data_IF_760344573874
#
_entry.id   IF_760344573874
#
_cell.length_a   1.000
_cell.length_b   1.000
_cell.length_c   1.000
_cell.angle_alpha   90.00
_cell.angle_beta   90.00
_cell.angle_gamma   90.00
#
_symmetry.space_group_name_H-M   'P 1'
#
loop_
_entity.id
_entity.type
_entity.pdbx_description
1 polymer ?
#
# COMPACT_ATOMS: atom_id res chain seq x y z
N UNK A 1 -5.46 11.19 19.15
CA UNK A 1 -4.66 11.36 17.91
C UNK A 1 -4.89 11.81 16.89
N UNK A 2 -6.29 12.41 16.36
CA UNK A 2 -6.31 13.72 15.25
C UNK A 2 -6.23 14.76 15.46
N UNK A 3 -6.08 14.84 16.61
CA UNK A 3 -5.03 16.34 17.27
C UNK A 3 -3.81 16.28 17.03
N UNK A 4 -3.27 16.04 17.60
CA UNK A 4 -2.24 15.02 17.60
C UNK A 4 -1.14 15.21 16.22
N UNK A 5 -1.79 14.56 15.35
CA UNK A 5 -1.69 14.99 13.65
C UNK A 5 -2.15 15.61 12.85
N UNK A 6 -3.08 16.65 13.50
CA UNK A 6 -2.58 18.07 13.02
C UNK A 6 -1.34 18.82 13.84
N UNK A 7 -1.31 18.62 14.66
CA UNK A 7 -0.42 19.45 15.36
C UNK A 7 0.93 19.10 14.73
N UNK A 8 1.08 17.72 14.83
CA UNK A 8 2.62 17.26 14.69
C UNK A 8 3.02 17.00 12.90
N UNK A 9 1.73 17.01 12.41
CA UNK A 9 2.01 16.57 10.51
C UNK A 9 1.73 17.96 9.97
N UNK A 10 1.12 19.03 10.56
CA UNK A 10 0.66 20.37 10.14
C UNK A 10 -0.35 19.91 8.83
N UNK A 11 -0.96 18.58 9.34
CA UNK A 11 -2.64 18.76 8.58
C UNK A 11 -3.45 18.71 9.03
N UNK A 12 -4.39 19.56 7.71
CA UNK A 12 -5.84 20.65 8.15
C UNK A 12 -6.98 19.35 7.90
N UNK A 13 -6.95 17.98 7.73
CA UNK A 13 -7.94 16.96 7.85
C UNK A 13 -7.01 15.57 7.99
N UNK A 14 -7.75 14.74 8.88
CA UNK A 14 -7.39 12.97 8.77
C UNK A 14 -8.62 12.66 8.08
N UNK A 15 -8.62 11.84 7.34
CA UNK A 15 -9.07 10.32 6.58
C UNK A 15 -9.11 9.72 7.61
N UNK A 16 -10.16 9.19 8.73
CA UNK A 16 -9.91 7.62 8.87
C UNK A 16 -10.78 6.59 8.03
N UNK A 17 -9.55 5.79 7.99
CA UNK A 17 -10.42 4.26 7.23
C UNK A 17 -10.46 3.49 8.80
N UNK A 18 -11.77 2.38 8.50
CA UNK A 18 -12.32 1.50 9.45
C UNK A 18 -10.78 0.31 10.23
N UNK A 19 -10.35 -0.35 9.32
CA UNK A 19 -9.62 -1.09 9.64
C UNK A 19 -8.71 -1.18 8.29
N UNK A 20 -7.19 -1.81 8.50
CA UNK A 20 -6.40 -1.64 7.38
C UNK A 20 -6.24 -3.43 7.08
N UNK A 21 -5.44 -3.68 6.30
CA UNK A 21 -5.12 -5.35 5.87
C UNK A 21 -3.80 -5.60 7.03
N UNK A 22 -4.15 -6.41 7.73
CA UNK A 22 -3.16 -6.71 8.78
C UNK A 22 -3.40 -5.97 10.19
N UNK A 23 -4.37 -6.64 10.99
CA UNK A 23 -4.89 -5.96 11.83
C UNK A 23 -3.58 -6.55 13.14
N UNK A 24 -3.60 -7.51 13.28
CA UNK A 24 -2.49 -8.21 14.13
C UNK A 24 -1.08 -7.51 14.32
N UNK A 25 -0.34 -7.45 13.46
CA UNK A 25 1.32 -7.50 13.06
C UNK A 25 1.21 -5.68 13.04
N UNK A 26 1.10 -5.01 11.60
CA UNK A 26 1.14 -3.54 11.65
C UNK A 26 -0.08 -2.77 12.02
N UNK A 27 -0.94 -3.19 12.85
CA UNK A 27 -2.62 -3.05 13.56
C UNK A 27 -2.91 -1.93 12.24
N UNK A 28 -2.87 -2.56 11.06
CA UNK A 28 -3.20 -2.12 9.72
C UNK A 28 -2.65 -0.60 9.61
N UNK A 29 -1.38 -0.81 9.04
CA UNK A 29 -0.66 0.80 8.87
C UNK A 29 -1.39 0.72 7.03
N UNK A 30 -1.39 2.25 7.13
CA UNK A 30 -2.21 3.03 6.10
C UNK A 30 -1.12 2.86 4.75
N UNK A 31 0.15 2.51 4.99
CA UNK A 31 0.97 2.65 3.43
C UNK A 31 0.81 1.25 2.81
N UNK A 32 0.14 0.23 3.72
CA UNK A 32 -0.36 -1.20 3.00
C UNK A 32 -1.67 -1.00 2.49
N UNK A 33 -2.53 0.18 2.36
CA UNK A 33 -3.76 0.10 2.10
C UNK A 33 -3.96 1.26 1.07
N UNK A 34 -3.41 2.61 1.39
CA UNK A 34 -3.94 3.56 0.15
C UNK A 34 -2.88 4.81 0.55
N UNK A 35 -2.31 5.23 -0.40
CA UNK A 35 -1.26 6.83 -0.51
C UNK A 35 -1.95 7.41 -1.13
N UNK A 36 -1.86 8.96 -0.74
CA UNK A 36 -2.07 10.38 -1.89
C UNK A 36 -1.27 10.61 -2.79
N UNK A 37 -1.53 10.49 -4.10
CA UNK A 37 -0.71 10.76 -5.58
C UNK A 37 -0.70 12.25 -5.70
N UNK A 38 -1.63 13.08 -5.55
CA UNK A 38 -1.72 14.44 -5.79
C UNK A 38 -2.63 14.90 -5.11
N UNK A 39 -2.99 16.42 -4.57
CA UNK A 39 -4.11 16.61 -4.25
C UNK A 39 -5.13 16.45 -4.71
N UNK A 40 -6.13 15.47 -3.70
CA UNK A 40 -7.45 15.32 -4.50
C UNK A 40 -7.34 14.16 -5.09
N UNK A 41 -6.39 13.20 -5.57
CA UNK A 41 -5.86 12.46 -6.21
C UNK A 41 -5.45 10.77 -5.08
N UNK A 42 -6.24 9.99 -4.82
CA UNK A 42 -5.55 8.58 -4.12
C UNK A 42 -5.75 7.63 -4.61
N UNK A 43 -4.81 6.71 -4.62
CA UNK A 43 -4.81 5.47 -5.27
C UNK A 43 -4.98 4.07 -3.64
N UNK A 44 -6.17 2.92 -3.96
CA UNK A 44 -5.95 2.46 -2.39
C UNK A 44 -6.19 0.82 -3.46
N UNK A 45 -5.86 -0.33 -2.35
CA UNK A 45 -5.92 -1.97 -2.46
C UNK A 45 -7.19 -2.00 -2.89
N UNK A 46 -7.23 -2.80 -3.81
CA UNK A 46 -8.56 -3.50 -4.63
C UNK A 46 -8.35 -4.87 -5.16
N UNK A 47 -9.63 -5.51 -5.34
CA UNK A 47 -9.49 -6.90 -5.13
C UNK A 47 -11.37 -7.48 -5.65
N UNK A 48 -11.74 -7.63 -6.19
CA UNK A 48 -12.65 -8.51 -7.21
C UNK A 48 -13.06 -9.79 -6.14
N UNK A 49 -11.95 -10.64 -6.15
CA UNK A 49 -12.30 -11.77 -5.40
C UNK A 49 -13.09 -11.98 -4.24
N UNK A 50 -14.10 -12.17 -3.71
CA UNK A 50 -14.68 -12.46 -3.03
C UNK A 50 -14.29 -13.21 -1.67
N UNK A 51 -13.58 -14.32 -1.84
CA UNK A 51 -12.98 -15.29 -1.09
C UNK A 51 -11.48 -14.87 -0.86
N UNK A 52 -10.84 -13.38 -1.00
CA UNK A 52 -9.53 -13.21 -0.79
C UNK A 52 -9.58 -12.49 0.26
N UNK A 53 -8.67 -12.92 1.32
CA UNK A 53 -8.83 -12.50 3.15
C UNK A 53 -8.84 -11.05 3.53
N UNK A 54 -8.38 -10.40 2.51
CA UNK A 54 -8.69 -9.24 2.34
C UNK A 54 -9.80 -8.32 1.72
N UNK A 55 -10.20 -8.81 1.27
CA UNK A 55 -11.76 -8.48 0.24
C UNK A 55 -12.05 -7.39 0.87
N UNK A 56 -12.93 -7.19 2.23
CA UNK A 56 -13.91 -6.59 2.66
C UNK A 56 -13.15 -5.53 3.19
N UNK A 57 -11.77 -5.16 3.73
CA UNK A 57 -10.89 -4.12 3.92
C UNK A 57 -11.23 -3.72 2.39
N UNK A 58 -10.38 -4.26 1.43
CA UNK A 58 -9.97 -3.26 -0.02
C UNK A 58 -11.76 -2.49 -0.35
N UNK A 59 -12.02 -3.02 -0.16
CA UNK A 59 -13.79 -2.60 0.07
C UNK A 59 -13.90 -1.47 0.78
N UNK A 60 -14.11 -1.59 1.98
CA UNK A 60 -14.47 -0.52 3.30
C UNK A 60 -13.37 0.61 3.00
N UNK A 61 -12.34 0.43 2.59
CA UNK A 61 -11.07 1.79 2.65
C UNK A 61 -11.66 2.45 1.19
N UNK A 62 -12.50 1.47 -0.26
CA UNK A 62 -13.01 2.32 -1.47
C UNK A 62 -13.97 2.70 -0.91
N UNK A 63 -14.69 2.56 -0.56
CA UNK A 63 -16.41 3.44 0.06
C UNK A 63 -16.13 4.59 1.05
N UNK A 64 -14.95 4.12 1.69
CA UNK A 64 -14.50 5.15 2.56
C UNK A 64 -13.50 6.64 2.38
N UNK A 65 -13.04 6.27 1.27
CA UNK A 65 -12.18 7.27 0.24
C UNK A 65 -13.08 7.77 -0.44
N UNK A 66 -14.33 7.48 -1.29
CA UNK A 66 -14.58 7.89 -2.71
C UNK A 66 -15.96 8.62 -1.94
N UNK A 67 -16.30 9.18 -0.84
CA UNK A 67 -17.88 9.51 0.15
C UNK A 67 -16.43 10.40 0.86
N UNK A 68 -15.13 10.74 1.02
CA UNK A 68 -14.19 11.60 1.65
C UNK A 68 -14.14 12.79 0.98
N UNK A 69 -13.48 13.89 1.20
CA UNK A 69 -13.04 15.01 0.74
C UNK A 69 -11.72 15.47 1.04
N UNK A 70 -10.71 16.05 0.49
CA UNK A 70 -9.50 16.67 1.33
C UNK A 70 -10.11 17.69 2.31
N UNK A 71 -8.85 18.15 2.65
CA UNK A 71 -8.80 19.46 3.46
C UNK A 71 -9.41 20.58 3.15
N UNK A 72 -9.44 21.38 1.58
CA UNK A 72 -10.23 22.19 0.61
C UNK A 72 -11.76 21.61 0.18
N UNK A 73 -12.14 20.92 0.77
CA UNK A 73 -13.25 20.10 0.24
C UNK A 73 -13.71 19.66 -0.74
N UNK A 74 -12.08 19.01 -1.72
CA UNK A 74 -12.36 18.18 -2.74
C UNK A 74 -12.76 16.69 -2.62
N UNK A 75 -13.99 16.23 -3.72
CA UNK A 75 -14.11 15.09 -3.62
C UNK A 75 -12.94 14.51 -4.15
N UNK A 76 -12.60 13.29 -3.93
CA UNK A 76 -11.12 11.95 -4.16
C UNK A 76 -11.81 11.40 -5.27
N UNK A 77 -10.58 11.73 -6.15
CA UNK A 77 -10.52 11.13 -7.44
C UNK A 77 -9.52 9.61 -6.76
N UNK A 78 -10.51 8.27 -6.60
CA UNK A 78 -9.90 7.40 -6.42
C UNK A 78 -9.65 6.40 -7.20
N UNK A 79 -8.57 5.60 -6.99
CA UNK A 79 -7.91 4.61 -7.85
C UNK A 79 -7.40 3.33 -7.14
N UNK A 80 -7.69 2.09 -8.18
CA UNK A 80 -7.83 1.41 -7.58
C UNK A 80 -6.46 0.09 -7.79
N UNK A 81 -6.04 0.01 -7.30
CA UNK A 81 -4.34 -0.97 -7.24
C UNK A 81 -4.81 -2.53 -6.86
N UNK A 82 -4.84 -3.37 -8.18
CA UNK A 82 -4.73 -4.63 -7.67
C UNK A 82 -4.01 -4.97 -6.51
N UNK A 83 -4.52 -6.10 -5.81
CA UNK A 83 -3.80 -6.92 -4.66
C UNK A 83 -2.89 -8.43 -5.52
N UNK A 84 -2.07 -9.02 -5.11
CA UNK A 84 -1.39 -9.78 -5.35
C UNK A 84 -2.91 -11.11 -6.21
N UNK A 85 -2.69 -12.01 -6.94
CA UNK A 85 -3.50 -12.63 -7.61
C UNK A 85 -4.18 -13.52 -6.24
N UNK A 86 -3.29 -14.35 -5.36
CA UNK A 86 -3.18 -15.01 -4.44
C UNK A 86 -2.08 -14.39 -3.62
N UNK A 87 -2.86 -15.09 -2.27
CA UNK A 87 -2.32 -14.50 -0.86
C UNK A 87 -1.18 -14.77 -0.33
N UNK A 88 0.39 -14.29 -0.14
CA UNK A 88 1.42 -14.80 -0.34
C UNK A 88 1.76 -15.35 1.19
N UNK A 89 2.26 -16.14 0.97
CA UNK A 89 2.68 -17.18 2.37
C UNK A 89 4.40 -17.35 1.86
N UNK A 90 4.62 -17.95 2.90
CA UNK A 90 6.32 -18.07 3.33
C UNK A 90 6.17 -19.46 2.92
N UNK A 91 7.12 -20.60 2.36
CA UNK A 91 7.65 -22.07 2.16
C UNK A 91 8.17 -22.51 3.24
N UNK A 92 8.28 -23.32 3.55
CA UNK A 92 8.95 -24.14 5.08
C UNK A 92 10.03 -23.74 4.95
N UNK A 93 10.73 -23.66 3.99
CA UNK A 93 12.25 -23.36 3.44
C UNK A 93 12.83 -21.51 4.05
N UNK A 94 11.85 -20.64 4.04
CA UNK A 94 11.73 -19.13 3.99
C UNK A 94 11.53 -19.17 5.27
N UNK A 95 10.59 -19.63 6.16
CA UNK A 95 9.82 -19.84 7.80
C UNK A 95 11.30 -20.40 8.70
N UNK A 96 11.73 -21.51 7.89
CA UNK A 96 13.17 -21.89 8.46
C UNK A 96 14.45 -21.31 8.75
N UNK A 97 14.60 -20.37 7.79
CA UNK A 97 15.56 -19.74 7.51
C UNK A 97 15.29 -18.24 8.26
N UNK A 98 13.96 -17.60 8.89
CA UNK A 98 13.91 -16.36 9.84
C UNK A 98 14.27 -16.79 11.34
N UNK A 99 15.22 -16.24 11.74
CA UNK A 99 15.97 -16.35 13.32
C UNK A 99 14.74 -15.99 13.80
N UNK A 100 13.35 -16.38 14.22
CA UNK A 100 12.39 -15.35 14.66
C UNK A 100 12.40 -15.79 16.52
N UNK A 101 12.87 -14.67 16.64
CA UNK A 101 12.89 -14.50 18.37
C UNK A 101 11.15 -14.23 18.89
N UNK A 102 10.74 -14.01 17.70
CA UNK A 102 9.42 -13.92 18.01
C UNK A 102 8.46 -14.22 16.71
N UNK A 103 7.78 -15.50 16.18
CA UNK A 103 7.33 -15.87 14.95
C UNK A 103 5.90 -14.88 14.63
N UNK A 104 6.55 -13.80 13.66
CA UNK A 104 5.25 -12.64 13.60
C UNK A 104 4.31 -13.53 12.10
N UNK A 105 4.69 -14.66 12.11
CA UNK A 105 3.56 -15.00 10.79
C UNK A 105 4.09 -16.67 10.46
N UNK A 106 2.80 -17.63 11.46
CA UNK A 106 2.26 -18.96 10.79
C UNK A 106 2.98 -18.75 9.45
N UNK A 107 3.15 -20.29 9.12
CA UNK A 107 3.27 -20.43 7.53
C UNK A 107 2.02 -20.58 7.11
N UNK A 108 0.73 -20.58 7.94
CA UNK A 108 -0.23 -20.70 7.03
C UNK A 108 -1.16 -19.19 7.14
N UNK A 109 -0.57 -18.38 7.45
CA UNK A 109 -1.06 -17.18 7.64
C UNK A 109 -0.58 -16.28 6.35
N UNK A 110 -1.23 -15.75 5.60
CA UNK A 110 -1.16 -14.46 4.31
C UNK A 110 -0.16 -13.29 5.15
N UNK A 111 0.97 -13.79 3.96
CA UNK A 111 2.34 -12.03 4.77
C UNK A 111 1.23 -11.09 3.90
N UNK A 112 1.67 -9.62 4.71
CA UNK A 112 1.02 -8.30 3.97
C UNK A 112 1.71 -8.30 2.45
N UNK A 113 1.69 -8.55 1.83
CA UNK A 113 1.99 -8.38 0.07
C UNK A 113 0.94 -7.65 -0.48
N UNK A 114 1.56 -5.89 -0.34
CA UNK A 114 0.71 -5.07 -0.86
C UNK A 114 1.41 -4.22 -1.94
N UNK A 115 1.16 -4.43 -2.99
CA UNK A 115 1.61 -3.01 -3.67
C UNK A 115 1.44 -1.95 -3.37
N UNK A 116 0.51 -1.15 -2.48
CA UNK A 116 1.00 -0.14 -2.00
C UNK A 116 1.63 0.36 -1.40
N UNK A 117 2.35 -0.65 -0.74
CA UNK A 117 3.78 -0.31 -0.19
C UNK A 117 4.98 -0.08 -1.18
N UNK A 118 4.55 1.13 -1.72
CA UNK A 118 5.97 1.33 -3.01
C UNK A 118 6.09 2.45 -2.41
N UNK A 119 7.98 3.13 -2.90
CA UNK A 119 8.29 3.99 -2.53
C UNK A 119 8.08 5.08 -3.90
N UNK A 120 7.56 6.26 -2.99
CA UNK A 120 7.58 7.51 -4.09
C UNK A 120 9.10 8.22 -4.10
N UNK A 121 9.24 8.37 -5.41
CA UNK A 121 10.87 9.28 -5.83
C UNK A 121 10.66 10.83 -6.19
N UNK A 122 11.53 12.12 -6.46
CA UNK A 122 11.33 12.60 -7.12
C UNK A 122 10.81 12.53 -8.43
N UNK A 123 11.06 11.54 -8.98
CA UNK A 123 10.87 11.07 -10.52
C UNK A 123 10.49 9.50 -10.72
N UNK A 124 10.33 8.91 -10.02
CA UNK A 124 9.22 7.81 -10.34
C UNK A 124 8.78 6.91 -8.85
N UNK A 125 8.28 5.63 -8.75
CA UNK A 125 7.71 4.38 -8.22
C UNK A 125 8.42 3.35 -8.02
N UNK A 126 9.06 3.05 -6.89
CA UNK A 126 9.72 1.70 -6.68
C UNK A 126 8.88 0.85 -6.09
N UNK A 127 8.24 -0.55 -7.20
CA UNK A 127 6.76 -0.94 -6.38
C UNK A 127 7.21 -2.29 -6.01
N UNK A 128 6.88 -2.54 -5.11
CA UNK A 128 7.29 -4.18 -5.00
C UNK A 128 6.18 -5.57 -5.67
N UNK A 129 7.28 -6.33 -5.76
CA UNK A 129 6.87 -7.45 -6.69
C UNK A 129 7.03 -9.01 -6.02
N UNK A 130 6.30 -9.79 -5.77
CA UNK A 130 5.85 -11.15 -4.98
C UNK A 130 6.37 -12.38 -5.95
N UNK A 131 6.18 -12.29 -7.10
CA UNK A 131 6.78 -13.17 -8.13
C UNK A 131 5.00 -13.70 -8.55
N UNK A 132 3.75 -13.12 -8.43
CA UNK A 132 3.31 -12.79 -8.53
C UNK A 132 2.40 -12.24 -9.66
N UNK A 133 0.87 -13.30 -10.76
CA UNK A 133 0.71 -12.76 -11.90
C UNK A 133 0.65 -11.47 -12.28
N UNK A 134 0.36 -10.93 -10.87
CA UNK A 134 -0.70 -9.17 -11.29
C UNK A 134 1.00 -8.24 -11.09
N UNK A 135 2.17 -8.81 -10.52
CA UNK A 135 3.05 -8.31 -10.49
C UNK A 135 3.30 -7.14 -11.57
N UNK A 136 3.42 -7.43 -12.66
CA UNK A 136 3.41 -6.85 -14.31
C UNK A 136 2.12 -5.46 -14.33
N UNK A 137 0.95 -6.09 -13.80
CA UNK A 137 0.19 -5.51 -13.94
C UNK A 137 -0.14 -4.13 -12.75
N UNK A 138 0.13 -4.07 -11.43
CA UNK A 138 0.78 -3.71 -10.51
C UNK A 138 1.12 -2.09 -11.12
N UNK A 139 2.36 -2.29 -11.68
CA UNK A 139 3.12 -1.35 -12.10
C UNK A 139 2.83 -0.52 -13.27
N UNK A 140 1.86 -1.27 -14.20
CA UNK A 140 1.32 -0.63 -15.23
C UNK A 140 0.02 -0.02 -14.85
N UNK A 141 -0.62 0.00 -13.85
CA UNK A 141 -1.58 0.49 -13.27
C UNK A 141 -1.46 1.96 -12.76
N UNK A 142 -0.19 1.60 -11.85
CA UNK A 142 0.39 2.56 -10.90
C UNK A 142 1.15 3.65 -12.06
N UNK A 143 2.10 3.58 -12.80
CA UNK A 143 2.43 4.33 -14.25
C UNK A 143 1.32 4.90 -14.65
N UNK A 144 0.45 4.46 -15.09
CA UNK A 144 -0.85 4.75 -15.82
C UNK A 144 -1.64 6.07 -15.30
N UNK A 145 -1.85 5.86 -13.71
CA UNK A 145 -1.88 6.75 -12.92
C UNK A 145 -1.27 7.29 -12.60
N UNK A 146 -0.10 7.68 -12.62
CA UNK A 146 0.82 9.03 -12.52
C UNK A 146 0.82 9.50 -13.54
N UNK A 147 0.87 8.85 -14.98
CA UNK A 147 0.72 9.48 -16.34
C UNK A 147 -0.22 10.53 -16.34
N UNK A 148 -1.06 10.16 -15.82
CA UNK A 148 -2.79 11.09 -16.43
C UNK A 148 -2.68 11.96 -15.21
N UNK A 149 -2.18 11.66 -13.99
CA UNK A 149 -1.80 12.72 -12.83
C UNK A 149 -1.15 14.08 -12.99
N UNK A 150 0.14 13.58 -13.32
CA UNK A 150 1.47 14.22 -13.42
C UNK A 150 1.88 14.81 -14.81
N UNK A 151 1.38 13.85 -15.52
CA UNK A 151 1.77 14.29 -17.22
C UNK A 151 2.44 12.70 -17.82
N UNK A 152 2.51 12.41 -18.94
CA UNK A 152 3.37 11.16 -19.23
C UNK A 152 4.86 11.42 -19.56
N UNK A 153 5.59 10.57 -18.70
CA UNK A 153 6.91 10.25 -18.65
C UNK A 153 7.34 11.44 -17.63
N UNK A 154 6.74 11.93 -16.85
CA UNK A 154 7.24 13.08 -15.40
C UNK A 154 7.70 11.82 -14.44
N UNK A 155 6.65 11.04 -14.22
CA UNK A 155 7.21 9.23 -13.31
C UNK A 155 7.41 8.05 -14.18
N UNK A 156 8.66 7.98 -13.35
CA UNK A 156 8.80 6.18 -14.15
C UNK A 156 8.38 5.12 -12.79
N UNK A 157 7.60 4.46 -12.78
CA UNK A 157 7.33 2.81 -12.19
C UNK A 157 8.26 1.64 -12.64
N UNK A 158 9.22 1.50 -11.55
CA UNK A 158 10.10 -0.06 -11.67
C UNK A 158 9.13 -1.17 -10.66
N UNK A 159 9.47 -2.16 -11.15
CA UNK A 159 8.97 -3.36 -9.91
C UNK A 159 10.76 -3.80 -9.60
N UNK A 160 10.08 -4.12 -8.50
CA UNK A 160 11.55 -4.56 -7.51
C UNK A 160 11.27 -5.59 -7.03
N UNK A 161 11.43 -6.90 -6.96
CA UNK A 161 11.39 -8.13 -6.17
C UNK A 161 11.65 -8.16 -4.59
N UNK A 162 11.04 -8.17 -3.95
CA UNK A 162 10.89 -7.57 -2.60
C UNK A 162 10.57 -8.86 -1.54
N UNK A 163 9.99 -9.60 -1.75
CA UNK A 163 9.34 -11.15 -1.28
C UNK A 163 10.19 -11.41 -0.41
N UNK A 164 11.24 -11.39 -0.09
CA UNK A 164 12.27 -11.69 1.11
C UNK A 164 11.92 -10.08 2.22
N UNK A 165 11.47 -9.01 1.90
CA UNK A 165 11.23 -8.17 2.52
C UNK A 165 9.87 -8.03 3.51
N UNK A 166 8.75 -8.52 2.48
CA UNK A 166 7.43 -8.52 3.14
C UNK A 166 7.08 -9.82 4.28
N UNK A 167 8.26 -10.81 4.65
CA UNK A 167 8.36 -11.35 6.16
C UNK A 167 8.47 -10.37 7.37
N UNK A 168 8.95 -9.36 7.13
CA UNK A 168 8.90 -8.17 7.97
C UNK A 168 8.29 -7.62 8.38
N UNK A 169 6.95 -7.96 8.02
CA UNK A 169 5.20 -7.26 8.64
C UNK A 169 5.33 -6.15 7.24
N UNK A 170 5.83 -5.64 6.42
CA UNK A 170 5.84 -4.51 5.19
C UNK A 170 6.82 -4.71 4.04
N UNK A 171 6.61 -3.54 3.44
CA UNK A 171 7.61 -3.70 2.77
C UNK A 171 8.86 -2.75 1.71
N UNK A 172 8.46 -1.78 0.52
CA UNK A 172 9.72 -1.68 0.36
C UNK A 172 9.61 0.44 1.01
N UNK A 173 8.30 0.39 1.27
CA UNK A 173 7.82 2.30 1.99
C UNK A 173 8.07 2.04 3.19
N UNK A 174 7.85 0.74 4.28
CA UNK A 174 8.03 0.39 5.43
C UNK A 174 9.61 1.11 5.97
N UNK A 175 10.32 -0.02 5.29
CA UNK A 175 11.86 0.32 5.30
C UNK A 175 12.36 1.58 4.66
N UNK A 176 11.88 2.35 4.12
CA UNK A 176 12.61 3.51 3.83
C UNK A 176 11.95 5.01 4.74
N UNK A 177 12.67 6.04 4.72
CA UNK A 177 12.14 7.37 5.17
C UNK A 177 12.53 8.14 4.33
N UNK A 178 11.25 9.16 3.66
CA UNK A 178 11.99 10.33 2.71
C UNK A 178 13.22 11.72 3.78
N UNK A 179 13.85 12.25 3.26
CA UNK A 179 14.68 13.65 3.60
C UNK A 179 14.07 14.75 2.76
N UNK A 180 13.35 15.74 3.38
CA UNK A 180 12.86 16.09 2.21
C UNK A 180 13.87 17.41 2.11
N UNK A 181 14.02 18.06 0.63
CA UNK A 181 15.33 18.71 0.65
C UNK A 181 14.66 20.23 0.85
N UNK A 182 15.91 20.95 1.79
CA UNK A 182 16.26 22.26 2.46
C UNK A 182 15.70 23.41 1.33
#
# INVERSE_FOLDING_TARGET
MTKELEEYLGVEKVIWVKEGIDPEVTNGHIDDCATFIAPGVVACIWTDDPDYPFYRQCHEIYDTLVNATDAKGRKLKVYKLPMPEKPCFMSEEEANSIDLVNPRTAQDEPQIASYMNYLVTNHGCIVPQYGDVNDALAVETLQKIYDETWGEGVFKCVGVDSRQVVYGGGNIHCITQQEPSA
#
